data_IF_426422681155
#
_entry.id   IF_426422681155
#
_cell.length_a   1.000
_cell.length_b   1.000
_cell.length_c   1.000
_cell.angle_alpha   90.00
_cell.angle_beta   90.00
_cell.angle_gamma   90.00
#
_symmetry.space_group_name_H-M   'P 1'
#
loop_
_entity.id
_entity.type
_entity.pdbx_description
1 polymer ?
#
# COMPACT_ATOMS: atom_id res chain seq x y z
N UNK A 1 10.54 -38.27 11.76
CA UNK A 1 10.11 -36.76 11.64
C UNK A 1 9.12 -37.19 10.73
N UNK A 2 7.75 -36.90 10.47
CA UNK A 2 6.77 -36.83 10.11
C UNK A 2 6.83 -36.25 8.30
N UNK A 3 6.88 -37.18 7.02
CA UNK A 3 7.47 -36.54 5.87
C UNK A 3 6.50 -35.12 5.58
N UNK A 4 5.11 -35.12 6.04
CA UNK A 4 4.63 -34.05 5.61
C UNK A 4 5.38 -32.40 6.34
N UNK A 5 6.00 -32.56 8.03
CA UNK A 5 6.45 -31.71 8.63
C UNK A 5 7.61 -31.20 7.71
N UNK A 6 8.54 -32.32 7.27
CA UNK A 6 9.17 -32.09 6.38
C UNK A 6 9.42 -30.96 5.12
N UNK A 7 8.39 -31.64 4.42
CA UNK A 7 8.14 -30.97 3.18
C UNK A 7 7.47 -29.51 3.28
N UNK A 8 6.69 -29.44 5.04
CA UNK A 8 5.98 -28.16 5.38
C UNK A 8 7.03 -27.20 5.38
N UNK A 9 8.15 -27.18 5.89
CA UNK A 9 9.27 -26.70 6.16
C UNK A 9 10.39 -26.52 4.83
N UNK A 10 10.52 -27.61 3.98
CA UNK A 10 11.12 -27.11 2.84
C UNK A 10 10.49 -26.13 2.02
N UNK A 11 9.19 -26.22 1.63
CA UNK A 11 8.42 -25.31 0.98
C UNK A 11 8.60 -23.53 1.83
N UNK A 12 8.32 -23.86 3.44
CA UNK A 12 8.77 -22.44 3.77
C UNK A 12 10.13 -22.12 3.22
N UNK A 13 11.17 -22.89 2.97
CA UNK A 13 12.92 -22.21 3.03
C UNK A 13 12.63 -22.01 1.86
N UNK A 14 12.35 -22.88 0.49
CA UNK A 14 12.29 -22.00 -1.01
C UNK A 14 11.32 -21.38 -0.75
N UNK A 15 10.26 -20.73 -0.13
CA UNK A 15 9.39 -19.37 -0.18
C UNK A 15 10.38 -18.23 0.13
N UNK A 16 11.00 -18.15 1.17
CA UNK A 16 12.12 -17.32 1.81
C UNK A 16 13.01 -16.95 0.75
N UNK A 17 13.70 -18.10 0.36
CA UNK A 17 14.61 -17.92 -0.73
C UNK A 17 14.22 -17.35 -1.98
N UNK A 18 13.24 -17.54 -2.54
CA UNK A 18 12.54 -17.47 -3.56
C UNK A 18 12.27 -15.99 -3.39
N UNK A 19 11.41 -15.00 -2.94
CA UNK A 19 11.27 -13.75 -1.83
C UNK A 19 12.75 -12.83 -1.71
N UNK A 20 13.61 -13.72 -1.26
CA UNK A 20 14.96 -13.02 -0.50
C UNK A 20 15.22 -12.36 -2.82
N UNK A 21 15.74 -13.59 -3.49
CA UNK A 21 16.29 -13.70 -4.73
C UNK A 21 15.29 -12.34 -5.76
N UNK A 22 14.24 -11.70 -5.26
CA UNK A 22 13.59 -11.42 -6.25
C UNK A 22 13.67 -9.94 -5.55
N UNK A 23 14.05 -9.40 -4.34
CA UNK A 23 14.41 -8.06 -4.07
C UNK A 23 15.87 -8.12 -4.50
N UNK A 24 17.04 -8.94 -4.36
CA UNK A 24 18.23 -8.85 -4.84
C UNK A 24 18.18 -8.64 -6.69
N UNK A 25 17.09 -9.36 -7.20
CA UNK A 25 17.35 -9.35 -8.66
C UNK A 25 16.57 -7.67 -9.05
N UNK A 26 15.57 -7.59 -8.44
CA UNK A 26 14.89 -6.26 -8.53
C UNK A 26 16.08 -4.81 -8.01
N UNK A 27 16.97 -5.36 -6.94
CA UNK A 27 18.01 -4.05 -7.14
C UNK A 27 18.88 -3.96 -7.90
N UNK A 28 19.40 -5.13 -8.71
CA UNK A 28 20.51 -4.77 -9.51
C UNK A 28 20.51 -5.03 -10.53
N UNK A 29 19.47 -5.98 -11.04
CA UNK A 29 19.27 -6.04 -12.78
C UNK A 29 18.29 -4.98 -13.25
N UNK A 30 17.45 -4.79 -12.40
CA UNK A 30 16.01 -4.26 -13.06
C UNK A 30 16.03 -2.72 -12.41
N UNK A 31 16.24 -1.66 -11.79
CA UNK A 31 16.39 -1.12 -11.51
C UNK A 31 17.83 -0.24 -12.22
N UNK A 32 18.59 -0.74 -12.23
CA UNK A 32 19.49 -0.25 -13.08
C UNK A 32 19.69 0.07 -15.06
N UNK A 33 18.90 -0.93 -15.12
CA UNK A 33 18.39 -1.01 -16.82
C UNK A 33 17.27 -0.18 -16.78
N UNK A 34 16.67 0.45 -15.82
CA UNK A 34 15.83 1.67 -16.03
C UNK A 34 16.65 2.71 -15.44
N UNK A 35 17.00 2.84 -14.49
CA UNK A 35 18.40 4.04 -14.94
C UNK A 35 18.96 4.29 -15.80
N UNK A 36 19.29 3.20 -17.06
CA UNK A 36 20.19 3.46 -18.26
C UNK A 36 19.40 4.19 -19.23
N UNK A 37 18.38 3.91 -18.97
CA UNK A 37 17.46 5.11 -20.34
C UNK A 37 17.67 6.14 -20.13
N UNK A 38 17.41 7.00 -21.43
CA UNK A 38 18.06 8.68 -21.71
C UNK A 38 16.60 9.06 -20.90
N UNK A 39 15.44 8.68 -20.95
CA UNK A 39 14.52 9.96 -20.10
C UNK A 39 13.38 8.76 -19.29
N UNK A 40 13.69 8.61 -17.83
CA UNK A 40 13.26 8.21 -16.42
C UNK A 40 12.14 8.63 -16.88
N UNK A 41 11.64 9.74 -17.60
CA UNK A 41 10.13 10.11 -17.19
C UNK A 41 9.25 10.23 -18.01
N UNK A 42 9.74 8.97 -19.22
CA UNK A 42 8.89 8.46 -20.19
C UNK A 42 7.76 7.58 -19.65
N UNK A 43 6.71 7.43 -19.87
CA UNK A 43 5.58 6.67 -20.24
C UNK A 43 5.94 5.51 -19.94
N UNK A 44 6.89 4.99 -20.91
CA UNK A 44 7.19 3.30 -20.70
C UNK A 44 8.20 2.99 -19.68
N UNK A 45 8.97 4.10 -18.78
CA UNK A 45 9.91 3.62 -18.01
C UNK A 45 8.69 3.85 -16.96
N UNK A 46 8.13 4.76 -16.51
CA UNK A 46 6.91 4.97 -15.94
C UNK A 46 6.10 3.23 -15.15
N UNK A 47 6.02 3.01 -16.20
CA UNK A 47 4.85 1.72 -16.59
C UNK A 47 6.30 0.92 -15.62
N UNK A 48 7.60 1.02 -16.36
CA UNK A 48 8.20 -0.06 -15.98
C UNK A 48 8.67 -0.35 -14.44
N UNK A 49 8.89 1.14 -13.63
CA UNK A 49 8.73 1.67 -12.31
C UNK A 49 7.40 0.58 -11.55
N UNK A 50 6.53 1.07 -12.25
CA UNK A 50 5.38 0.87 -11.58
C UNK A 50 4.99 -0.64 -11.55
N UNK A 51 5.37 -1.34 -12.51
CA UNK A 51 5.23 -2.38 -12.69
C UNK A 51 6.06 -3.52 -11.56
N UNK A 52 7.66 -2.69 -12.22
CA UNK A 52 8.38 -3.71 -10.88
C UNK A 52 8.01 -3.57 -9.19
N UNK A 53 7.58 -2.42 -8.96
CA UNK A 53 7.10 -1.97 -7.56
C UNK A 53 5.82 -3.10 -7.24
N UNK A 54 4.57 -2.96 -8.20
CA UNK A 54 3.87 -4.06 -7.73
C UNK A 54 4.38 -5.21 -8.03
N UNK A 55 4.72 -5.95 -8.71
CA UNK A 55 5.71 -7.59 -8.91
C UNK A 55 6.06 -8.24 -7.36
N UNK A 56 7.03 -6.69 -6.98
CA UNK A 56 7.81 -7.17 -5.94
C UNK A 56 7.24 -7.03 -4.62
N UNK A 57 6.20 -6.34 -4.68
CA UNK A 57 5.04 -6.12 -3.58
C UNK A 57 4.54 -7.44 -3.51
N UNK A 58 3.97 -8.26 -4.23
CA UNK A 58 2.73 -9.32 -4.62
C UNK A 58 3.83 -10.35 -4.71
N UNK A 59 5.33 -10.32 -4.80
CA UNK A 59 5.95 -11.71 -4.47
C UNK A 59 6.28 -11.90 -3.44
N UNK A 60 6.43 -10.69 -2.41
CA UNK A 60 6.53 -10.37 -0.97
C UNK A 60 5.71 -10.64 -0.24
N UNK A 61 4.46 -10.19 -0.77
CA UNK A 61 3.11 -10.38 0.75
C UNK A 61 2.43 -11.94 -0.01
N UNK A 62 2.64 -12.79 -0.96
CA UNK A 62 2.63 -13.64 -0.88
C UNK A 62 3.56 -14.71 -0.99
N UNK A 63 4.74 -14.79 -1.10
CA UNK A 63 6.17 -15.95 -0.57
C UNK A 63 6.31 -15.66 0.82
N UNK A 64 6.61 -14.20 1.21
CA UNK A 64 6.78 -14.14 2.66
C UNK A 64 5.82 -14.56 3.27
N UNK A 65 4.66 -13.64 3.26
CA UNK A 65 3.39 -14.62 4.22
C UNK A 65 3.20 -15.80 4.30
N UNK A 66 3.77 -16.53 3.01
CA UNK A 66 3.17 -17.94 2.74
C UNK A 66 4.33 -18.72 4.08
N UNK A 67 5.33 -18.25 3.69
CA UNK A 67 6.84 -18.96 4.60
C UNK A 67 6.87 -18.50 5.89
N UNK A 68 6.14 -17.41 6.80
CA UNK A 68 5.86 -16.90 7.95
C UNK A 68 4.55 -18.26 8.35
N UNK A 69 3.62 -18.13 7.37
CA UNK A 69 2.62 -18.91 8.01
C UNK A 69 2.92 -20.63 7.90
N UNK A 70 3.89 -20.90 7.20
CA UNK A 70 4.25 -22.54 7.11
C UNK A 70 5.31 -22.68 8.03
N UNK A 71 6.06 -21.56 9.11
CA UNK A 71 6.78 -21.85 9.66
C UNK A 71 6.34 -22.00 11.07
N UNK A 72 5.10 -21.19 11.27
CA UNK A 72 4.59 -20.94 12.48
C UNK A 72 3.32 -22.25 12.52
N UNK A 73 2.82 -22.79 11.38
CA UNK A 73 2.19 -24.17 11.79
C UNK A 73 3.20 -25.09 11.67
N UNK A 74 4.20 -25.54 11.40
CA UNK A 74 5.28 -26.13 11.70
C UNK A 74 5.67 -26.39 13.16
N UNK A 75 6.06 -25.19 14.01
CA UNK A 75 6.34 -24.84 15.00
C UNK A 75 4.79 -25.35 16.18
N UNK A 76 3.94 -25.29 15.73
CA UNK A 76 2.59 -25.52 16.75
C UNK A 76 2.51 -27.02 16.04
N UNK A 77 2.89 -27.64 14.54
CA UNK A 77 2.95 -28.85 14.65
C UNK A 77 4.08 -29.77 14.77
N UNK A 78 4.78 -29.55 15.75
CA UNK A 78 5.90 -30.41 16.10
C UNK A 78 5.93 -30.93 17.42
N UNK A 79 6.28 -32.20 17.84
CA UNK A 79 6.28 -32.69 19.39
C UNK A 79 7.00 -31.93 20.03
N UNK A 80 7.06 -32.32 21.21
CA UNK A 80 8.09 -31.22 21.83
C UNK A 80 9.47 -31.24 21.68
N UNK A 81 9.82 -32.51 21.25
CA UNK A 81 11.70 -33.05 21.00
C UNK A 81 11.96 -32.31 19.72
N UNK A 82 10.99 -31.76 18.82
CA UNK A 82 11.19 -31.76 17.79
C UNK A 82 11.11 -29.47 17.67
N UNK A 83 10.71 -29.07 18.75
CA UNK A 83 10.31 -28.15 18.74
C UNK A 83 11.42 -27.08 18.64
N UNK A 84 12.12 -26.63 17.00
CA UNK A 84 13.40 -26.01 17.74
C UNK A 84 13.22 -24.44 17.39
N UNK A 85 14.01 -23.80 18.16
CA UNK A 85 13.73 -22.38 17.96
C UNK A 85 13.94 -21.65 16.90
N UNK A 86 14.75 -21.61 15.78
CA UNK A 86 14.53 -21.61 14.07
C UNK A 86 13.31 -21.30 13.61
N UNK A 87 12.39 -21.88 14.02
CA UNK A 87 11.38 -21.77 13.22
C UNK A 87 10.07 -20.86 13.90
N UNK A 88 10.58 -20.15 15.00
CA UNK A 88 10.29 -18.96 15.09
C UNK A 88 10.80 -17.64 14.51
N UNK A 89 12.56 -17.82 14.71
CA UNK A 89 12.99 -17.16 14.29
C UNK A 89 12.60 -17.23 12.68
N UNK A 90 12.71 -17.91 11.53
CA UNK A 90 12.03 -17.81 10.02
C UNK A 90 10.84 -17.47 9.98
N UNK A 91 10.32 -17.61 10.99
CA UNK A 91 8.40 -17.24 10.80
C UNK A 91 8.45 -15.67 11.19
N UNK A 92 9.31 -15.02 12.20
CA UNK A 92 9.50 -13.53 12.17
C UNK A 92 10.07 -13.23 11.38
N UNK A 93 10.79 -13.48 10.36
CA UNK A 93 11.75 -12.63 9.33
C UNK A 93 11.04 -11.93 8.58
N UNK A 94 9.87 -12.74 7.58
CA UNK A 94 8.99 -11.57 6.71
C UNK A 94 8.21 -10.60 7.76
N UNK A 95 7.93 -10.67 8.96
CA UNK A 95 6.87 -9.87 9.23
C UNK A 95 8.02 -8.48 9.69
N UNK A 96 9.17 -8.85 10.36
CA UNK A 96 10.33 -7.77 10.27
C UNK A 96 10.83 -7.11 8.97
N UNK A 97 10.63 -7.81 7.93
CA UNK A 97 10.94 -7.00 6.39
C UNK A 97 10.09 -6.55 6.39
N UNK A 98 8.66 -7.06 6.08
CA UNK A 98 7.65 -5.86 6.22
C UNK A 98 7.77 -4.64 6.81
N UNK A 99 7.90 -4.57 8.29
CA UNK A 99 7.92 -3.38 9.04
C UNK A 99 9.19 -2.77 8.46
N UNK A 100 10.48 -3.35 8.24
CA UNK A 100 11.56 -2.21 7.64
C UNK A 100 11.01 -1.83 6.65
N UNK A 101 10.29 -2.39 5.44
CA UNK A 101 9.64 -2.07 4.13
C UNK A 101 8.30 -1.30 4.40
N UNK A 102 7.93 -1.05 5.31
CA UNK A 102 6.86 0.02 5.83
C UNK A 102 7.52 1.33 6.21
N UNK A 103 8.06 1.26 6.90
CA UNK A 103 8.64 2.58 7.49
C UNK A 103 9.76 3.16 6.49
N UNK A 104 11.11 2.84 5.97
CA UNK A 104 11.93 2.65 4.92
C UNK A 104 11.72 2.91 3.39
N UNK A 105 10.89 1.77 3.20
CA UNK A 105 10.58 1.75 1.62
C UNK A 105 9.57 2.40 0.59
N UNK A 106 8.30 2.04 1.60
CA UNK A 106 6.93 2.36 1.26
C UNK A 106 7.05 3.94 0.70
N UNK A 107 8.17 5.01 1.33
CA UNK A 107 7.57 6.52 1.13
C UNK A 107 8.30 6.73 -0.22
N UNK A 108 9.26 6.11 -0.84
CA UNK A 108 10.41 6.43 -1.94
C UNK A 108 9.34 5.36 -2.97
N UNK A 109 8.61 4.06 -2.56
CA UNK A 109 7.56 3.65 -3.60
C UNK A 109 6.62 4.42 -4.24
N UNK A 110 5.98 4.84 -2.85
CA UNK A 110 4.53 6.11 -3.11
C UNK A 110 5.55 6.82 -4.06
N UNK A 111 6.28 7.88 -3.26
CA UNK A 111 6.78 9.12 -4.63
C UNK A 111 6.37 8.49 -6.23
N UNK A 112 7.46 7.22 -6.29
CA UNK A 112 8.05 6.99 -7.77
C UNK A 112 6.63 7.14 -8.05
N UNK A 113 5.16 5.85 -7.56
CA UNK A 113 4.04 5.54 -8.44
C UNK A 113 3.31 6.83 -8.54
N UNK A 114 3.50 7.71 -7.52
CA UNK A 114 2.76 9.09 -7.26
C UNK A 114 2.87 10.17 -8.92
N UNK A 115 4.41 10.02 -9.29
CA UNK A 115 4.97 10.28 -10.20
C UNK A 115 4.86 9.90 -11.94
N UNK A 116 4.22 8.21 -11.60
CA UNK A 116 3.81 7.40 -12.50
C UNK A 116 2.22 7.27 -12.91
N UNK A 117 1.94 7.92 -12.15
CA UNK A 117 0.58 7.80 -12.48
C UNK A 117 0.25 9.02 -12.96
N UNK A 118 -1.08 8.68 -14.17
CA UNK A 118 -1.41 9.93 -15.20
C UNK A 118 -2.90 10.32 -15.01
N UNK A 119 -3.14 9.75 -13.81
CA UNK A 119 -4.45 10.81 -13.24
C UNK A 119 -5.00 11.30 -12.20
N UNK A 120 -5.26 12.13 -12.36
CA UNK A 120 -5.55 13.33 -11.08
C UNK A 120 -6.14 12.15 -10.02
N UNK A 121 -5.78 12.54 -8.56
CA UNK A 121 -6.50 11.64 -7.37
C UNK A 121 -7.07 12.77 -7.32
N UNK A 122 -8.42 12.77 -7.67
CA UNK A 122 -9.88 13.08 -7.04
C UNK A 122 -10.17 12.66 -5.78
N UNK A 123 -9.68 13.94 -5.22
CA UNK A 123 -10.23 13.28 -3.71
C UNK A 123 -11.13 14.57 -3.42
N UNK A 124 -12.14 13.93 -3.07
CA UNK A 124 -13.94 14.82 -2.52
C UNK A 124 -13.30 15.57 -1.26
N UNK A 125 -13.63 16.93 -1.37
CA UNK A 125 -13.50 17.12 0.16
C UNK A 125 -15.17 17.86 0.30
N UNK A 126 -15.56 17.64 1.53
CA UNK A 126 -17.39 18.51 1.98
C UNK A 126 -16.45 19.44 2.02
N UNK A 127 -16.75 20.21 1.43
CA UNK A 127 -17.29 21.95 1.76
C UNK A 127 -18.38 22.21 2.06
N UNK A 128 -18.50 22.78 3.48
CA UNK A 128 -19.39 23.26 3.75
C UNK A 128 -20.30 24.37 3.07
N UNK A 129 -21.00 24.95 2.34
CA UNK A 129 -21.44 26.22 1.87
C UNK A 129 -22.81 26.62 2.57
N UNK A 130 -22.77 27.35 3.15
CA UNK A 130 -23.96 28.33 3.51
C UNK A 130 -25.04 28.88 2.09
N UNK A 131 -25.75 28.17 1.59
CA UNK A 131 -26.73 29.24 0.80
C UNK A 131 -27.67 29.71 1.19
N UNK A 132 -27.79 30.72 0.80
CA UNK A 132 -29.20 32.01 1.47
C UNK A 132 -29.90 31.30 0.62
N UNK A 133 -31.00 30.69 1.02
CA UNK A 133 -32.24 30.80 -0.06
C UNK A 133 -32.84 31.54 0.74
N UNK A 134 -34.06 32.29 -0.37
CA UNK A 134 -35.33 32.89 0.00
C UNK A 134 -36.30 32.13 -0.13
N UNK A 135 -37.46 31.98 1.28
CA UNK A 135 -38.25 30.70 1.18
C UNK A 135 -39.63 32.54 1.07
N UNK A 136 -40.39 31.57 0.34
CA UNK A 136 -41.79 32.42 0.68
C UNK A 136 -42.39 32.22 1.78
N UNK A 137 -42.39 33.17 2.69
CA UNK A 137 -43.08 32.80 4.02
C UNK A 137 -44.48 32.48 3.59
N UNK A 138 -44.81 31.09 4.51
CA UNK A 138 -46.34 30.40 4.28
C UNK A 138 -47.36 31.73 4.95
N UNK A 139 -48.03 31.16 3.84
CA UNK A 139 -49.47 31.89 4.52
C UNK A 139 -50.49 31.56 5.85
N UNK A 140 -50.41 32.33 6.74
CA UNK A 140 -51.34 31.86 7.63
C UNK A 140 -53.10 31.48 7.42
N UNK A 141 -53.53 30.11 7.35
CA UNK A 141 -55.00 30.17 7.15
C UNK A 141 -55.82 30.84 8.13
N UNK A 142 -56.79 31.37 7.58
CA UNK A 142 -57.77 31.81 8.38
C UNK A 142 -58.67 31.32 9.10
N UNK A 143 -59.08 30.90 10.45
CA UNK A 143 -59.60 30.21 11.32
C UNK A 143 -61.10 30.61 10.94
N UNK A 144 -61.91 30.88 10.32
CA UNK A 144 -63.37 31.10 9.84
C UNK A 144 -63.68 30.13 8.62
N UNK A 145 -62.65 29.72 7.54
CA UNK A 145 -63.08 29.24 6.21
C UNK A 145 -62.05 28.20 5.72
N UNK A 146 -60.28 28.29 6.11
CA UNK A 146 -59.87 27.71 5.80
C UNK A 146 -58.78 28.11 4.33
N UNK A 147 -59.54 29.47 3.84
CA UNK A 147 -58.83 29.92 2.51
C UNK A 147 -57.74 30.46 2.86
N UNK A 148 -56.79 30.53 1.56
CA UNK A 148 -55.39 31.23 1.79
C UNK A 148 -55.46 32.53 1.07
N UNK A 149 -55.45 33.25 1.81
CA UNK A 149 -55.21 34.88 1.24
C UNK A 149 -53.80 35.16 0.74
N UNK A 150 -53.40 35.45 -0.30
CA UNK A 150 -52.17 36.23 -0.45
C UNK A 150 -52.03 37.20 -0.65
N UNK A 151 -52.05 38.43 0.34
CA UNK A 151 -52.40 39.60 0.21
C UNK A 151 -50.96 40.12 -0.43
N UNK A 152 -51.19 41.28 -1.73
CA UNK A 152 -50.02 41.43 -2.91
C UNK A 152 -49.15 42.67 -2.46
N UNK A 153 -49.31 42.77 -1.13
CA UNK A 153 -48.86 44.06 -0.77
C UNK A 153 -47.79 43.64 0.11
N UNK A 154 -46.49 43.61 -0.28
CA UNK A 154 -45.13 43.34 0.08
C UNK A 154 -45.07 41.91 1.36
N UNK A 155 -44.12 41.19 0.72
CA UNK A 155 -44.03 40.16 1.77
C UNK A 155 -42.74 40.20 2.53
N UNK A 156 -42.70 39.94 3.68
CA UNK A 156 -42.03 39.96 4.36
C UNK A 156 -40.68 38.72 4.17
N UNK A 157 -39.43 39.53 3.48
CA UNK A 157 -38.51 38.47 3.19
C UNK A 157 -37.70 37.52 4.39
N UNK A 158 -38.16 36.44 4.69
CA UNK A 158 -37.14 35.99 5.90
C UNK A 158 -36.49 34.89 4.95
N UNK A 159 -34.79 35.28 5.12
CA UNK A 159 -33.68 34.63 4.96
C UNK A 159 -33.35 33.29 6.17
N UNK A 160 -33.60 31.93 5.28
CA UNK A 160 -32.91 31.35 5.98
C UNK A 160 -31.87 30.40 5.25
N UNK A 161 -31.10 30.44 6.39
CA UNK A 161 -29.47 29.88 5.59
C UNK A 161 -29.40 28.54 5.66
N UNK A 162 -29.32 27.77 4.78
CA UNK A 162 -29.59 26.12 4.69
C UNK A 162 -27.61 25.45 4.56
N UNK A 163 -27.33 24.96 5.05
CA UNK A 163 -25.73 24.23 5.28
C UNK A 163 -26.05 23.52 4.29
N UNK A 164 -25.39 23.67 3.27
CA UNK A 164 -25.42 22.80 1.78
C UNK A 164 -24.05 22.03 2.15
N UNK A 165 -24.01 20.81 2.03
CA UNK A 165 -22.21 19.69 2.21
C UNK A 165 -22.37 19.37 0.72
N UNK A 166 -21.46 20.46 -0.29
CA UNK A 166 -21.33 20.09 -1.48
C UNK A 166 -19.87 19.52 -1.61
N UNK A 167 -19.85 18.27 -2.34
CA UNK A 167 -18.22 17.60 -2.12
C UNK A 167 -17.58 18.52 -3.86
N UNK A 168 -16.75 18.87 -3.34
CA UNK A 168 -16.04 19.86 -4.28
C UNK A 168 -14.91 18.92 -4.51
N UNK A 169 -14.96 18.51 -6.00
CA UNK A 169 -13.06 17.54 -6.46
C UNK A 169 -12.25 18.36 -5.90
N UNK A 170 -11.04 18.50 -5.24
CA UNK A 170 -10.34 18.72 -5.35
C UNK A 170 -9.00 17.93 -5.68
N UNK A 171 -8.96 18.20 -7.29
CA UNK A 171 -7.72 18.09 -7.79
C UNK A 171 -6.26 18.00 -6.91
N UNK A 172 -5.87 16.88 -6.44
CA UNK A 172 -4.49 16.81 -5.98
C UNK A 172 -3.89 16.76 -7.52
N UNK A 173 -2.68 17.79 -7.51
CA UNK A 173 -1.53 18.20 -8.69
C UNK A 173 -0.80 16.55 -8.50
N UNK A 174 -0.48 16.22 -9.74
CA UNK A 174 0.29 14.85 -9.96
C UNK A 174 1.50 15.41 -9.38
N UNK A 175 2.34 14.92 -8.47
CA UNK A 175 3.97 15.04 -8.25
C UNK A 175 4.31 15.25 -10.03
N UNK A 176 4.76 15.74 -10.65
CA UNK A 176 5.47 15.69 -11.69
C UNK A 176 6.88 15.88 -11.00
N UNK A 177 7.53 14.79 -10.51
CA UNK A 177 9.19 14.70 -10.59
C UNK A 177 9.78 14.77 -11.19
N UNK A 178 10.94 15.40 -11.54
CA UNK A 178 11.80 16.02 -12.15
C UNK A 178 12.55 14.82 -12.51
N UNK A 179 13.45 14.73 -13.61
CA UNK A 179 14.11 13.24 -13.94
C UNK A 179 15.04 13.16 -13.37
N UNK A 180 16.28 14.24 -12.65
CA UNK A 180 16.60 14.03 -11.48
C UNK A 180 16.64 13.86 -10.48
N UNK A 181 15.06 13.88 -9.87
CA UNK A 181 14.52 13.76 -8.54
C UNK A 181 14.27 12.40 -8.87
N UNK A 182 13.51 11.63 -9.68
CA UNK A 182 13.35 9.92 -10.44
C UNK A 182 14.36 10.02 -9.99
N UNK A 183 15.61 9.59 -10.46
CA UNK A 183 16.55 9.43 -10.64
C UNK A 183 17.44 9.11 -9.55
N UNK A 184 17.40 9.91 -8.50
CA UNK A 184 17.33 10.03 -6.91
C UNK A 184 16.82 8.93 -6.06
N UNK A 185 15.47 9.05 -6.34
CA UNK A 185 14.57 8.12 -5.77
C UNK A 185 14.99 6.70 -5.84
N UNK A 186 15.11 6.33 -7.45
CA UNK A 186 15.28 4.93 -7.85
C UNK A 186 16.71 5.03 -7.32
N UNK A 187 17.51 5.18 -7.09
CA UNK A 187 18.65 5.04 -6.81
C UNK A 187 18.48 4.84 -5.22
N UNK A 188 17.47 5.41 -4.10
CA UNK A 188 17.19 5.31 -2.83
C UNK A 188 16.68 3.73 -2.77
N UNK A 189 15.40 3.79 -3.69
CA UNK A 189 14.90 2.81 -3.89
C UNK A 189 16.08 1.24 -4.24
N UNK A 190 16.69 1.59 -4.89
CA UNK A 190 17.92 0.40 -5.18
C UNK A 190 18.32 0.07 -3.87
N UNK A 191 18.87 0.66 -3.11
CA UNK A 191 19.14 0.39 -1.42
C UNK A 191 18.26 -0.27 -0.64
N UNK A 192 17.36 0.64 -0.46
CA UNK A 192 16.69 0.01 0.30
C UNK A 192 16.08 -1.63 -0.51
N UNK A 193 15.73 -1.82 -1.33
CA UNK A 193 15.64 -3.47 -2.01
C UNK A 193 16.81 -4.04 -1.59
N UNK A 194 17.91 -3.68 -1.49
CA UNK A 194 19.33 -4.21 -1.00
C UNK A 194 19.48 -4.86 0.56
N UNK A 195 18.48 -3.36 1.08
CA UNK A 195 18.69 -3.84 2.32
C UNK A 195 17.07 -4.86 2.66
N UNK A 196 15.76 -4.78 2.20
CA UNK A 196 15.32 -5.73 1.60
C UNK A 196 15.49 -7.31 2.12
N UNK A 197 16.07 -7.19 1.02
CA UNK A 197 16.98 -8.59 0.41
C UNK A 197 18.00 -9.11 1.32
N UNK A 198 18.74 -8.41 2.04
CA UNK A 198 19.50 -8.75 3.16
C UNK A 198 18.72 -9.27 4.36
N UNK A 199 17.93 -8.72 4.64
CA UNK A 199 17.30 -9.07 6.02
C UNK A 199 16.19 -10.66 5.28
N UNK A 200 16.00 -10.85 4.29
CA UNK A 200 14.97 -11.78 4.03
C UNK A 200 15.89 -12.99 3.73
N UNK A 201 17.05 -12.92 3.07
CA UNK A 201 18.39 -13.56 2.95
C UNK A 201 19.19 -14.54 4.12
N UNK A 202 19.13 -13.39 5.13
CA UNK A 202 19.26 -13.65 6.59
C UNK A 202 18.24 -14.54 6.56
N UNK A 203 17.26 -14.83 6.90
CA UNK A 203 15.97 -15.18 7.59
C UNK A 203 16.14 -16.66 6.57
N UNK A 204 16.58 -16.95 5.31
CA UNK A 204 16.81 -18.19 4.41
C UNK A 204 17.78 -18.24 5.07
N UNK A 205 18.73 -18.09 5.14
CA UNK A 205 20.27 -18.60 5.64
C UNK A 205 20.34 -19.51 6.98
N UNK A 206 19.34 -18.74 7.91
CA UNK A 206 18.96 -19.31 9.27
C UNK A 206 17.85 -20.37 9.01
N UNK A 207 17.25 -20.23 8.51
CA UNK A 207 15.97 -21.67 8.04
C UNK A 207 16.73 -22.67 7.58
N UNK A 208 17.42 -22.59 6.48
CA UNK A 208 18.46 -23.48 6.28
C UNK A 208 19.25 -24.20 6.71
N UNK A 209 20.17 -23.69 8.04
CA UNK A 209 20.93 -24.73 8.64
C UNK A 209 19.89 -24.97 9.65
N UNK A 210 18.65 -24.57 10.27
CA UNK A 210 17.68 -24.93 11.17
C UNK A 210 17.66 -26.58 10.58
N UNK A 211 16.81 -26.21 9.26
CA UNK A 211 16.44 -27.17 8.35
C UNK A 211 17.40 -28.63 8.26
N UNK A 212 18.42 -27.93 8.27
CA UNK A 212 19.37 -29.33 7.58
C UNK A 212 20.08 -29.91 8.76
N UNK A 213 20.22 -28.58 9.92
CA UNK A 213 20.13 -29.54 11.55
C UNK A 213 19.20 -30.14 12.15
N UNK A 214 17.98 -29.98 11.78
CA UNK A 214 16.71 -30.92 12.15
C UNK A 214 16.63 -32.29 11.39
N UNK A 215 17.66 -32.12 10.24
CA UNK A 215 18.22 -33.89 9.38
C UNK A 215 18.50 -34.98 10.09
N UNK A 216 19.13 -34.29 11.40
CA UNK A 216 20.27 -35.03 12.20
C UNK A 216 19.37 -35.83 13.43
#
# INVERSE_FOLDING_TARGET
>A
MGKCLTIVKLIGVGSLGLSGTNFFYSAEALIPQILKSEDVTSDKSKKQITDLIVRARGVFWGLGGLASYLFYQAFKSSPPAGKHPYLIYSALIAPIALLFNYYWVFESEAKLLESSSPEPKVTYQKVKRTIKRKKLADSEPSPLDNSVYSDLGKIPEVEEEIEVEEEVPVTEKPIVLSNEETKSELQTLQKSYLYSGIIVVLGFVLSTIGYVGDRV
#
